data_IF_375766139326
#
_entry.id   IF_375766139326
#
_cell.length_a   1.000
_cell.length_b   1.000
_cell.length_c   1.000
_cell.angle_alpha   90.00
_cell.angle_beta   90.00
_cell.angle_gamma   90.00
#
_symmetry.space_group_name_H-M   'P 1'
#
loop_
_entity.id
_entity.type
_entity.pdbx_description
1 polymer ?
#
# COMPACT_ATOMS: atom_id res chain seq x y z
N UNK A 1 -4.71 9.44 11.03
CA UNK A 1 -5.11 9.31 13.04
C UNK A 1 -6.27 10.43 12.79
N UNK A 2 -6.45 11.81 12.51
CA UNK A 2 -7.30 12.79 12.12
C UNK A 2 -8.70 12.21 11.49
N UNK A 3 -8.42 11.53 10.13
CA UNK A 3 -10.32 10.77 9.37
C UNK A 3 -10.34 9.83 9.91
N UNK A 4 -9.45 9.03 10.94
CA UNK A 4 -10.35 7.82 11.80
C UNK A 4 -11.18 8.17 12.99
N UNK A 5 -10.33 9.19 13.69
CA UNK A 5 -11.52 9.67 14.75
C UNK A 5 -12.32 10.23 14.68
N UNK A 6 -12.53 11.32 13.15
CA UNK A 6 -13.90 12.25 12.74
C UNK A 6 -14.76 11.33 12.30
N UNK A 7 -14.73 10.20 11.58
CA UNK A 7 -15.21 8.91 11.43
C UNK A 7 -16.21 8.55 12.18
N UNK A 8 -15.47 7.88 13.37
CA UNK A 8 -15.64 7.42 14.29
C UNK A 8 -16.82 7.67 14.81
N UNK A 9 -16.56 9.16 15.32
CA UNK A 9 -17.40 10.41 15.95
C UNK A 9 -18.66 10.74 15.03
N UNK A 10 -18.51 10.23 13.91
CA UNK A 10 -19.85 11.02 12.82
C UNK A 10 -21.04 10.16 13.43
N UNK A 11 -20.96 9.14 13.53
CA UNK A 11 -22.14 8.08 13.69
C UNK A 11 -22.87 9.02 15.27
N UNK A 12 -22.79 8.89 15.92
CA UNK A 12 -22.31 9.42 17.52
C UNK A 12 -22.98 10.68 17.47
N UNK A 13 -22.66 11.69 16.92
CA UNK A 13 -23.19 12.95 16.49
C UNK A 13 -24.13 13.40 15.67
N UNK A 14 -24.80 12.02 14.86
CA UNK A 14 -25.95 11.87 14.36
C UNK A 14 -27.18 11.61 15.16
N UNK A 15 -26.53 11.04 15.70
CA UNK A 15 -27.58 10.18 16.91
C UNK A 15 -27.53 10.64 17.91
N UNK A 16 -27.15 11.34 18.77
CA UNK A 16 -26.96 12.97 19.23
C UNK A 16 -27.63 13.73 19.14
N UNK A 17 -28.03 14.15 17.58
CA UNK A 17 -29.08 15.05 17.24
C UNK A 17 -30.14 14.85 17.20
N UNK A 18 -31.00 13.49 16.84
CA UNK A 18 -31.83 13.10 16.91
C UNK A 18 -32.70 12.28 18.21
N UNK A 19 -31.80 12.39 18.99
CA UNK A 19 -32.27 11.79 20.59
C UNK A 19 -32.05 12.55 21.58
N UNK A 20 -31.51 13.93 21.78
CA UNK A 20 -31.65 15.07 22.33
C UNK A 20 -32.61 16.22 21.86
N UNK A 21 -34.01 16.65 22.97
CA UNK A 21 -34.62 17.33 22.35
C UNK A 21 -34.69 18.78 22.66
N UNK A 22 -33.16 19.59 23.33
CA UNK A 22 -32.61 20.83 23.70
C UNK A 22 -32.71 21.22 22.00
N UNK A 23 -33.72 22.70 22.41
CA UNK A 23 -33.34 23.28 20.95
C UNK A 23 -31.84 24.13 20.75
N UNK A 24 -31.35 24.51 21.67
CA UNK A 24 -30.29 25.67 21.65
C UNK A 24 -29.27 24.70 21.30
N UNK A 25 -29.09 23.56 21.73
CA UNK A 25 -28.00 22.41 21.53
C UNK A 25 -27.56 21.99 20.52
N UNK A 26 -29.35 21.90 19.97
CA UNK A 26 -29.37 21.36 18.59
C UNK A 26 -29.04 21.86 17.27
N UNK A 27 -28.34 23.31 17.14
CA UNK A 27 -27.75 24.35 16.18
C UNK A 27 -26.06 23.93 16.37
N UNK A 28 -25.77 23.87 17.57
CA UNK A 28 -24.48 23.65 17.33
C UNK A 28 -24.07 22.17 16.97
N UNK A 29 -24.91 20.79 17.49
CA UNK A 29 -24.70 19.27 16.75
C UNK A 29 -25.10 19.31 15.59
N UNK A 30 -25.65 20.13 14.96
CA UNK A 30 -25.99 20.18 13.63
C UNK A 30 -24.68 20.81 12.65
N UNK A 31 -24.03 22.31 13.61
CA UNK A 31 -23.27 22.91 12.79
C UNK A 31 -21.94 21.73 13.17
N UNK A 32 -21.95 20.82 14.00
CA UNK A 32 -20.37 20.49 14.11
C UNK A 32 -20.19 19.35 13.25
N UNK A 33 -21.76 18.87 12.93
CA UNK A 33 -21.76 17.38 12.37
C UNK A 33 -21.71 17.87 10.66
N UNK A 34 -22.50 19.14 10.52
CA UNK A 34 -21.79 19.48 9.14
C UNK A 34 -19.84 19.59 8.85
N UNK A 35 -19.71 20.09 9.88
CA UNK A 35 -17.95 20.37 9.48
C UNK A 35 -17.44 19.30 9.84
N UNK A 36 -17.80 18.18 10.36
CA UNK A 36 -17.14 17.15 10.57
C UNK A 36 -17.39 16.25 9.14
N UNK A 37 -18.51 16.23 8.31
CA UNK A 37 -18.39 16.08 7.74
C UNK A 37 -17.84 16.53 6.05
N UNK A 38 -17.75 18.01 6.36
CA UNK A 38 -16.54 19.18 4.92
C UNK A 38 -15.50 18.72 5.14
N UNK A 39 -15.32 18.13 6.53
CA UNK A 39 -13.76 18.30 6.81
C UNK A 39 -13.56 16.95 6.17
N UNK A 40 -14.59 15.47 6.31
CA UNK A 40 -14.20 14.30 5.83
C UNK A 40 -14.12 14.15 4.31
N UNK A 41 -14.88 15.28 3.94
CA UNK A 41 -15.06 15.25 1.94
C UNK A 41 -13.77 15.63 1.84
N UNK A 42 -13.13 16.99 2.91
CA UNK A 42 -12.00 17.98 2.05
C UNK A 42 -10.61 16.97 2.35
N UNK A 43 -10.33 16.12 3.19
CA UNK A 43 -9.87 15.11 3.54
C UNK A 43 -9.59 13.87 2.21
N UNK A 44 -10.35 13.78 1.65
CA UNK A 44 -10.96 13.56 0.08
C UNK A 44 -9.45 11.88 -0.16
N UNK A 45 -9.79 10.88 1.33
CA UNK A 45 -8.98 9.83 1.14
C UNK A 45 -10.13 8.72 0.71
N UNK A 46 -9.26 7.63 -0.52
CA UNK A 46 -10.22 6.94 -1.08
C UNK A 46 -11.11 6.13 0.11
N UNK A 47 -10.54 5.92 1.17
CA UNK A 47 -11.03 5.00 2.63
C UNK A 47 -12.46 5.59 2.92
N UNK A 48 -12.65 7.14 2.86
CA UNK A 48 -13.59 7.99 3.08
C UNK A 48 -15.07 7.83 2.06
N UNK A 49 -14.71 7.18 1.13
CA UNK A 49 -15.53 7.39 0.12
C UNK A 49 -16.12 6.12 0.20
N UNK A 50 -15.29 5.08 0.25
CA UNK A 50 -15.44 3.70 0.59
C UNK A 50 -16.23 3.44 1.83
N UNK A 51 -15.93 4.40 3.33
CA UNK A 51 -16.80 3.97 4.46
C UNK A 51 -18.03 5.07 4.62
N UNK A 52 -18.64 5.60 3.54
CA UNK A 52 -19.55 6.34 3.40
C UNK A 52 -20.41 5.69 2.70
N UNK A 53 -19.85 4.93 1.36
CA UNK A 53 -20.64 3.74 0.54
C UNK A 53 -21.19 2.64 1.61
N UNK A 54 -20.13 2.44 2.53
CA UNK A 54 -20.55 1.05 3.32
C UNK A 54 -21.33 1.70 4.52
N UNK A 55 -20.86 2.48 4.99
CA UNK A 55 -21.80 3.33 6.57
C UNK A 55 -23.27 3.73 6.11
N UNK A 56 -23.69 3.67 4.71
CA UNK A 56 -25.11 4.44 4.15
C UNK A 56 -26.23 2.86 4.95
N UNK A 57 -26.03 2.32 4.26
CA UNK A 57 -26.92 0.80 4.31
C UNK A 57 -27.24 0.59 6.18
N UNK A 58 -25.97 0.64 6.31
CA UNK A 58 -25.96 0.78 8.11
C UNK A 58 -27.32 1.27 8.73
N UNK A 59 -26.66 2.70 8.40
CA UNK A 59 -27.51 4.29 8.77
C UNK A 59 -29.26 3.92 8.14
N UNK A 60 -29.27 3.47 6.46
CA UNK A 60 -30.76 2.89 6.71
C UNK A 60 -31.46 1.90 7.26
N UNK A 61 -30.44 0.83 7.57
CA UNK A 61 -31.18 -1.13 8.16
C UNK A 61 -31.46 -0.11 9.33
N UNK A 62 -30.46 0.57 10.21
CA UNK A 62 -31.15 0.75 11.88
C UNK A 62 -32.55 1.84 11.41
N UNK A 63 -32.43 2.54 10.99
CA UNK A 63 -33.91 3.69 10.78
C UNK A 63 -34.42 2.49 9.81
N UNK A 64 -34.46 1.59 9.46
CA UNK A 64 -35.80 1.17 9.04
C UNK A 64 -36.67 -0.01 10.06
N UNK A 65 -35.32 -0.66 10.61
CA UNK A 65 -35.83 -1.40 12.28
C UNK A 65 -36.09 -0.76 13.07
N UNK A 66 -35.83 0.54 12.89
CA UNK A 66 -36.89 1.43 14.40
C UNK A 66 -38.09 2.28 13.58
N UNK A 67 -38.35 2.04 12.49
CA UNK A 67 -39.51 3.40 11.82
C UNK A 67 -40.33 1.74 12.40
N UNK A 68 -40.38 0.78 12.49
CA UNK A 68 -41.51 -0.36 12.65
C UNK A 68 -42.47 -0.34 14.65
N UNK A 69 -41.45 0.53 15.43
CA UNK A 69 -41.92 0.60 16.68
C UNK A 69 -42.17 1.36 17.55
N UNK A 70 -42.59 2.72 16.65
CA UNK A 70 -43.28 4.00 17.88
C UNK A 70 -43.79 5.05 16.97
N UNK A 71 -44.74 5.02 18.06
CA UNK A 71 -45.98 5.51 17.61
C UNK A 71 -45.71 7.03 18.04
N UNK A 72 -46.43 8.61 17.98
CA UNK A 72 -46.73 9.49 17.83
C UNK A 72 -45.83 10.38 17.96
N UNK A 73 -44.46 10.25 18.75
CA UNK A 73 -43.15 10.62 18.87
C UNK A 73 -42.31 11.23 17.46
N UNK A 74 -43.24 10.17 16.29
CA UNK A 74 -42.22 9.88 15.28
C UNK A 74 -42.91 11.26 14.48
N UNK A 75 -43.65 12.43 14.84
CA UNK A 75 -43.55 13.40 14.05
C UNK A 75 -42.67 14.67 14.37
N UNK A 76 -42.49 14.62 15.77
CA UNK A 76 -40.96 15.53 15.93
C UNK A 76 -39.81 14.79 15.33
N UNK A 77 -39.53 13.80 15.40
CA UNK A 77 -38.26 13.13 14.97
C UNK A 77 -38.46 13.08 13.27
N UNK A 78 -39.50 12.65 12.74
CA UNK A 78 -39.12 12.88 11.03
C UNK A 78 -39.15 14.43 10.98
N UNK A 79 -39.24 15.49 11.36
CA UNK A 79 -39.22 17.12 11.15
C UNK A 79 -37.46 16.91 11.11
N UNK A 80 -37.37 16.68 12.56
CA UNK A 80 -35.33 16.74 12.99
C UNK A 80 -34.90 16.06 11.47
N UNK A 81 -35.13 14.59 11.24
CA UNK A 81 -34.49 14.04 10.65
C UNK A 81 -34.47 14.87 8.83
N UNK A 82 -35.55 15.08 8.30
CA UNK A 82 -35.40 16.03 6.99
C UNK A 82 -35.28 16.95 7.35
N UNK A 83 -34.89 17.84 8.31
CA UNK A 83 -33.58 18.83 8.77
C UNK A 83 -32.28 18.75 8.66
N UNK A 84 -31.94 17.32 9.24
CA UNK A 84 -30.47 17.17 9.38
C UNK A 84 -30.11 16.57 7.55
N UNK A 85 -31.23 16.36 7.25
CA UNK A 85 -31.36 15.91 6.01
C UNK A 85 -30.86 16.65 4.98
N UNK A 86 -31.57 17.46 4.90
CA UNK A 86 -30.92 18.86 4.37
C UNK A 86 -30.03 19.64 4.04
N UNK A 87 -29.75 19.51 5.81
CA UNK A 87 -28.40 20.22 6.11
C UNK A 87 -27.12 19.43 5.59
N UNK A 88 -27.01 18.39 5.79
CA UNK A 88 -26.15 17.02 5.17
C UNK A 88 -25.97 17.42 3.58
N UNK A 89 -27.06 17.41 2.72
CA UNK A 89 -26.99 17.28 1.59
C UNK A 89 -26.56 19.53 1.15
N UNK A 90 -26.89 20.08 1.87
CA UNK A 90 -26.24 21.60 1.71
C UNK A 90 -24.87 21.51 1.88
N UNK A 91 -24.37 20.91 2.97
CA UNK A 91 -22.60 20.37 3.10
C UNK A 91 -22.19 19.83 2.18
N UNK A 92 -22.89 18.30 1.57
CA UNK A 92 -22.31 18.18 0.19
C UNK A 92 -22.34 18.91 -0.93
N UNK A 93 -23.23 19.79 -1.29
CA UNK A 93 -23.19 20.34 -2.78
C UNK A 93 -22.32 21.80 -1.85
N UNK A 94 -22.12 22.69 -1.11
CA UNK A 94 -21.21 23.59 -0.56
C UNK A 94 -19.94 22.72 -1.15
N UNK A 95 -19.44 21.73 0.25
CA UNK A 95 -18.23 20.56 -0.47
C UNK A 95 -18.01 20.49 -2.09
N UNK A 96 -19.34 20.24 -2.77
CA UNK A 96 -18.97 19.77 -4.43
C UNK A 96 -18.40 21.48 -4.97
N UNK A 97 -19.36 22.47 -4.76
CA UNK A 97 -19.00 23.96 -4.93
C UNK A 97 -17.27 24.64 -4.81
N UNK A 98 -16.98 24.30 -3.56
CA UNK A 98 -15.75 24.32 -3.21
C UNK A 98 -14.56 23.69 -3.89
N UNK A 99 -15.01 22.60 -4.17
CA UNK A 99 -13.69 21.41 -4.82
C UNK A 99 -13.71 22.53 -6.41
N UNK A 100 -15.19 22.28 -6.79
CA UNK A 100 -15.34 22.91 -8.44
C UNK A 100 -14.70 24.28 -8.32
N UNK A 101 -14.56 25.29 -7.35
CA UNK A 101 -14.11 26.39 -7.40
C UNK A 101 -12.66 26.62 -7.13
N UNK A 102 -11.97 25.58 -5.95
CA UNK A 102 -11.14 26.27 -5.50
C UNK A 102 -9.89 25.14 -6.17
N UNK A 103 -9.97 23.81 -6.83
CA UNK A 103 -9.14 22.81 -7.45
C UNK A 103 -8.87 22.91 -8.87
N UNK A 104 -7.57 23.54 -9.06
CA UNK A 104 -7.13 23.94 -10.20
C UNK A 104 -7.09 22.90 -11.07
N UNK A 105 -8.45 22.61 -12.08
CA UNK A 105 -8.56 21.45 -13.12
C UNK A 105 -7.23 20.82 -13.40
N UNK A 106 -6.22 21.12 -13.42
CA UNK A 106 -5.02 20.58 -14.08
C UNK A 106 -4.53 18.89 -13.72
N UNK A 107 -4.34 19.66 -12.36
CA UNK A 107 -3.56 18.14 -11.45
C UNK A 107 -4.36 17.32 -11.34
N UNK A 108 -5.96 17.43 -11.17
CA UNK A 108 -6.55 16.73 -10.64
C UNK A 108 -7.43 14.72 -11.56
N UNK A 109 -7.50 15.79 -13.12
CA UNK A 109 -7.61 14.36 -13.83
C UNK A 109 -6.09 13.67 -14.07
N UNK A 110 -4.76 13.81 -13.76
CA UNK A 110 -4.04 13.22 -13.42
C UNK A 110 -3.75 12.53 -11.90
N UNK A 111 -4.63 13.25 -10.86
CA UNK A 111 -4.92 12.46 -9.99
C UNK A 111 -5.90 11.53 -9.56
N UNK A 112 -6.71 11.70 -10.33
CA UNK A 112 -7.98 10.40 -10.38
C UNK A 112 -8.14 9.52 -11.39
N UNK A 113 -7.10 9.70 -12.61
CA UNK A 113 -6.77 8.85 -13.71
C UNK A 113 -5.49 8.04 -12.66
N UNK A 114 -4.61 8.55 -11.82
CA UNK A 114 -3.32 7.59 -11.27
C UNK A 114 -4.10 7.01 -9.92
N UNK A 115 -5.40 7.59 -9.63
CA UNK A 115 -6.03 7.18 -8.37
C UNK A 115 -7.13 5.81 -8.66
N UNK A 116 -7.19 5.65 -9.92
CA UNK A 116 -7.89 4.36 -10.56
C UNK A 116 -6.85 3.40 -11.27
N UNK A 117 -5.80 4.13 -11.90
CA UNK A 117 -5.22 3.71 -12.70
C UNK A 117 -3.54 2.90 -11.67
N UNK A 118 -4.24 1.19 -11.70
CA UNK A 118 -3.68 0.67 -10.30
C UNK A 118 -1.80 0.39 -10.63
N UNK A 119 -1.32 0.63 -12.38
CA UNK A 119 -0.28 0.14 -12.03
C UNK A 119 1.17 1.43 -11.78
N UNK A 120 0.56 2.14 -11.22
CA UNK A 120 2.12 3.12 -10.74
C UNK A 120 1.94 3.78 -9.74
N UNK A 121 0.92 3.13 -8.24
CA UNK A 121 0.79 3.41 -6.99
C UNK A 121 0.90 2.33 -5.97
N UNK A 122 1.23 2.94 -4.70
CA UNK A 122 1.20 2.39 -3.49
C UNK A 122 0.33 1.35 -3.34
N UNK A 123 -1.23 1.12 -4.16
CA UNK A 123 -1.84 0.59 -4.02
C UNK A 123 -1.08 -1.12 -4.31
N UNK A 124 -0.34 -1.19 -5.87
CA UNK A 124 0.07 -2.41 -6.48
C UNK A 124 1.16 -3.24 -5.35
N UNK A 125 1.91 -2.43 -4.41
CA UNK A 125 2.95 -2.66 -3.53
C UNK A 125 1.96 -3.06 -2.31
N UNK A 126 0.88 -2.71 -2.03
CA UNK A 126 0.25 -3.26 -1.22
C UNK A 126 -0.68 -4.40 -1.12
N UNK A 127 -1.16 -4.62 -2.51
CA UNK A 127 -1.75 -5.88 -3.01
C UNK A 127 -0.64 -6.96 -3.13
N UNK A 128 0.65 -6.52 -3.33
CA UNK A 128 2.12 -7.97 -3.62
C UNK A 128 2.61 -7.91 -2.25
N UNK A 129 2.11 -7.33 -0.89
CA UNK A 129 2.84 -7.53 0.27
C UNK A 129 1.48 -8.18 1.06
N UNK A 130 0.33 -7.79 0.51
CA UNK A 130 -0.48 -9.23 0.86
C UNK A 130 -0.97 -10.03 0.56
N UNK A 131 -0.31 -10.63 -0.87
CA UNK A 131 -0.09 -11.26 -1.63
C UNK A 131 1.03 -12.38 -0.93
N UNK A 132 2.31 -11.75 -0.93
CA UNK A 132 3.06 -12.50 0.10
C UNK A 132 2.88 -13.00 1.59
N UNK A 133 1.68 -11.70 2.18
CA UNK A 133 1.15 -12.61 3.25
C UNK A 133 0.42 -14.03 3.18
N UNK A 134 -0.18 -13.76 2.25
CA UNK A 134 -1.19 -15.21 1.71
C UNK A 134 -0.16 -16.07 1.73
N UNK A 135 0.55 -16.42 1.10
CA UNK A 135 1.78 -17.25 1.13
C UNK A 135 2.26 -17.81 1.97
N UNK A 136 2.97 -16.92 2.98
CA UNK A 136 3.24 -17.16 4.41
C UNK A 136 2.27 -17.86 5.09
N UNK A 137 1.35 -17.56 5.32
CA UNK A 137 -0.10 -18.14 5.83
C UNK A 137 0.11 -19.80 5.06
N UNK A 138 -0.19 -19.50 4.14
CA UNK A 138 -0.24 -20.96 3.42
C UNK A 138 0.64 -21.41 3.64
N UNK A 139 2.38 -21.83 4.52
CA UNK A 139 3.48 -22.22 4.32
C UNK A 139 3.27 -22.24 5.97
N UNK A 140 2.87 -21.97 6.61
CA UNK A 140 2.65 -22.22 8.41
C UNK A 140 1.54 -21.43 8.68
N UNK A 141 0.32 -22.05 8.53
CA UNK A 141 -1.37 -21.98 8.96
C UNK A 141 -1.35 -22.07 10.29
N UNK A 142 -0.86 -22.91 11.21
CA UNK A 142 -0.73 -23.23 12.78
C UNK A 142 0.08 -22.61 13.36
N UNK A 143 1.11 -22.56 13.18
CA UNK A 143 2.38 -21.91 13.86
C UNK A 143 2.61 -20.34 13.82
N UNK A 144 1.97 -19.97 12.05
CA UNK A 144 2.45 -18.76 12.20
C UNK A 144 4.10 -18.34 11.91
N UNK A 145 4.40 -17.11 11.44
CA UNK A 145 5.74 -16.84 11.79
C UNK A 145 5.36 -15.24 13.10
N UNK A 146 6.23 -15.67 14.00
CA UNK A 146 6.40 -14.36 15.27
C UNK A 146 6.47 -13.07 14.56
N UNK A 147 5.86 -12.29 15.30
CA UNK A 147 5.81 -10.51 14.67
C UNK A 147 7.16 -9.90 14.31
N UNK A 148 8.38 -10.78 14.74
CA UNK A 148 9.41 -10.01 14.48
C UNK A 148 10.38 -10.58 13.14
N UNK A 149 9.60 -12.35 12.87
CA UNK A 149 9.76 -12.85 12.10
C UNK A 149 9.01 -12.51 10.53
N UNK A 150 7.92 -11.93 10.77
CA UNK A 150 7.43 -11.56 9.25
C UNK A 150 8.21 -10.96 8.62
N UNK A 151 8.85 -10.23 8.97
CA UNK A 151 9.42 -9.09 8.31
C UNK A 151 10.88 -9.94 7.17
N UNK A 152 11.33 -11.16 8.25
CA UNK A 152 12.32 -11.67 7.22
C UNK A 152 11.57 -12.85 6.32
N UNK A 153 10.49 -13.12 6.79
CA UNK A 153 10.05 -14.19 5.96
C UNK A 153 9.13 -13.71 4.40
N UNK A 154 8.78 -12.19 4.42
CA UNK A 154 8.35 -11.85 3.78
C UNK A 154 9.08 -11.36 2.29
N UNK A 155 10.03 -11.77 2.75
CA UNK A 155 11.41 -11.08 1.82
C UNK A 155 11.60 -12.44 1.16
N UNK A 156 11.66 -13.26 1.07
CA UNK A 156 11.30 -14.83 0.37
C UNK A 156 10.66 -14.76 -0.70
N UNK A 157 9.30 -14.42 -0.18
CA UNK A 157 8.45 -13.71 -1.48
C UNK A 157 8.47 -12.77 -2.22
N UNK A 158 9.49 -11.83 -2.03
CA UNK A 158 9.55 -10.32 -2.98
C UNK A 158 10.21 -11.01 -3.89
N UNK A 159 11.35 -11.29 -3.13
CA UNK A 159 12.70 -11.63 -4.27
C UNK A 159 12.77 -12.85 -5.16
N UNK A 160 12.16 -12.63 -6.16
CA UNK A 160 12.32 -14.14 -6.50
C UNK A 160 13.70 -14.59 -7.25
N UNK A 161 14.32 -13.55 -7.27
CA UNK A 161 15.79 -13.62 -7.13
C UNK A 161 16.87 -14.85 -6.14
N UNK A 162 16.36 -13.84 -4.74
CA UNK A 162 16.39 -14.64 -3.54
C UNK A 162 15.80 -16.07 -3.58
N UNK A 163 14.37 -16.33 -3.48
CA UNK A 163 13.89 -17.89 -3.60
C UNK A 163 14.50 -18.39 -4.37
N UNK A 164 15.14 -18.36 -5.30
CA UNK A 164 16.08 -19.55 -6.78
C UNK A 164 17.52 -19.66 -5.92
N UNK A 165 17.48 -18.39 -5.30
CA UNK A 165 19.28 -18.61 -4.85
C UNK A 165 18.79 -19.82 -3.37
N UNK A 166 18.24 -19.51 -2.58
CA UNK A 166 18.00 -20.47 -1.75
C UNK A 166 17.71 -21.74 -2.00
N UNK A 167 16.75 -21.99 -3.08
CA UNK A 167 16.91 -23.64 -3.35
C UNK A 167 18.25 -23.77 -4.31
N UNK A 168 19.27 -23.04 -4.17
CA UNK A 168 20.39 -23.76 -5.38
C UNK A 168 19.84 -23.57 -6.32
N UNK A 169 19.17 -22.82 -6.83
CA UNK A 169 18.96 -22.78 -8.60
C UNK A 169 19.44 -21.55 -9.46
N UNK A 170 20.97 -21.28 -8.71
CA UNK A 170 21.75 -20.12 -8.99
C UNK A 170 21.73 -19.36 -10.59
N UNK A 171 21.40 -20.07 -11.79
CA UNK A 171 21.28 -19.78 -12.96
C UNK A 171 20.13 -18.74 -12.82
N UNK A 172 18.35 -19.49 -12.54
CA UNK A 172 17.05 -18.76 -12.37
C UNK A 172 17.09 -17.73 -11.71
N UNK A 173 17.91 -17.77 -10.59
CA UNK A 173 18.13 -16.77 -9.48
C UNK A 173 19.38 -15.37 -10.14
N UNK A 174 19.70 -15.74 -10.91
CA UNK A 174 20.65 -14.65 -12.13
C UNK A 174 19.74 -13.85 -12.86
N UNK A 175 19.13 -15.23 -13.68
CA UNK A 175 18.32 -14.59 -15.11
C UNK A 175 17.08 -13.89 -14.33
N UNK A 176 16.24 -13.83 -12.91
CA UNK A 176 15.79 -13.24 -12.41
C UNK A 176 16.34 -11.61 -12.25
N UNK A 177 17.41 -11.53 -11.60
CA UNK A 177 18.49 -10.31 -11.87
C UNK A 177 19.09 -9.72 -13.08
N UNK A 178 18.84 -10.16 -13.88
CA UNK A 178 19.22 -9.38 -14.85
C UNK A 178 17.40 -9.12 -16.15
N UNK A 179 16.46 -9.95 -15.11
CA UNK A 179 15.15 -9.21 -15.92
C UNK A 179 14.73 -7.84 -15.37
N UNK A 180 15.22 -8.17 -13.84
CA UNK A 180 14.87 -6.66 -13.03
C UNK A 180 15.77 -5.46 -13.71
N UNK A 181 14.87 -4.35 -14.36
CA UNK A 181 15.10 -3.54 -15.20
C UNK A 181 16.25 -2.56 -14.40
N UNK A 182 17.49 -2.78 -14.50
CA UNK A 182 18.56 -1.96 -13.84
C UNK A 182 18.75 -0.76 -14.45
N UNK A 183 18.20 0.10 -14.89
CA UNK A 183 17.97 1.19 -15.62
C UNK A 183 18.26 2.29 -14.00
N UNK A 184 17.59 1.65 -13.07
CA UNK A 184 17.56 2.21 -11.83
C UNK A 184 19.11 1.91 -11.05
N UNK A 185 19.48 2.39 -10.94
CA UNK A 185 21.09 2.28 -10.07
C UNK A 185 20.52 2.63 -8.53
N UNK A 186 19.46 1.26 -7.92
CA UNK A 186 18.88 1.59 -6.63
C UNK A 186 20.16 0.60 -5.62
N UNK A 187 20.14 1.48 -5.32
CA UNK A 187 21.35 1.03 -4.20
C UNK A 187 20.94 -0.33 -3.00
N UNK A 188 19.51 -0.63 -3.20
CA UNK A 188 19.11 -1.58 -2.25
C UNK A 188 19.25 -2.80 -2.81
N UNK A 189 19.79 -3.31 -4.09
CA UNK A 189 20.35 -4.26 -4.89
C UNK A 189 21.46 -4.78 -4.15
N UNK A 190 22.37 -4.20 -4.08
CA UNK A 190 23.62 -4.40 -3.17
C UNK A 190 23.60 -5.14 -2.64
N UNK A 191 23.12 -5.42 -1.36
CA UNK A 191 23.17 -6.59 -0.39
C UNK A 191 22.46 -7.96 -1.35
N UNK A 192 21.70 -8.19 -1.99
CA UNK A 192 21.21 -9.28 -3.11
C UNK A 192 21.93 -9.89 -3.73
N UNK A 193 22.83 -8.79 -5.06
CA UNK A 193 23.87 -9.20 -6.02
C UNK A 193 25.07 -9.90 -5.49
N UNK A 194 25.72 -9.61 -4.33
CA UNK A 194 26.75 -10.24 -3.95
C UNK A 194 27.00 -11.56 -3.68
N UNK A 195 25.75 -12.28 -3.06
CA UNK A 195 25.64 -13.91 -2.64
C UNK A 195 25.51 -14.74 -3.64
N UNK A 196 24.79 -13.89 -4.84
CA UNK A 196 24.38 -14.71 -5.92
C UNK A 196 25.68 -14.86 -7.34
N UNK A 197 26.05 -13.68 -7.03
CA UNK A 197 27.62 -13.23 -7.67
C UNK A 197 28.58 -14.14 -7.60
N UNK A 198 28.41 -14.06 -6.06
CA UNK A 198 29.67 -15.09 -5.42
C UNK A 198 29.70 -16.69 -5.51
N UNK A 199 28.45 -17.52 -5.66
CA UNK A 199 27.87 -18.45 -5.75
C UNK A 199 27.92 -18.95 -6.96
N UNK A 200 27.56 -17.49 -8.69
CA UNK A 200 27.92 -18.36 -9.55
C UNK A 200 29.11 -18.42 -9.59
N UNK A 201 30.10 -17.82 -9.18
CA UNK A 201 31.39 -17.60 -9.69
C UNK A 201 32.26 -19.19 -8.99
N UNK A 202 31.52 -19.78 -8.05
CA UNK A 202 32.26 -20.84 -7.13
C UNK A 202 31.83 -22.05 -8.25
N UNK A 203 30.91 -21.75 -8.78
CA UNK A 203 30.26 -22.73 -9.69
C UNK A 203 31.20 -22.97 -11.08
N UNK A 204 31.23 -21.84 -11.80
CA UNK A 204 32.36 -21.39 -12.81
C UNK A 204 33.74 -21.80 -12.38
N UNK A 205 34.28 -21.62 -11.33
CA UNK A 205 35.43 -22.08 -11.04
C UNK A 205 35.96 -23.59 -10.91
N UNK A 206 34.80 -24.31 -9.84
CA UNK A 206 34.54 -25.71 -10.17
C UNK A 206 34.55 -25.61 -11.68
N UNK A 207 33.95 -25.39 -12.46
CA UNK A 207 33.87 -25.72 -13.93
C UNK A 207 34.98 -25.57 -14.67
N UNK A 208 35.62 -25.04 -14.49
CA UNK A 208 36.91 -24.49 -15.32
C UNK A 208 37.92 -25.23 -14.51
N UNK A 209 37.89 -26.29 -13.44
CA UNK A 209 39.24 -26.90 -12.44
C UNK A 209 39.94 -25.84 -11.47
N UNK A 210 39.63 -24.73 -11.46
CA UNK A 210 40.97 -24.07 -11.25
C UNK A 210 40.90 -23.36 -9.80
N UNK A 211 40.58 -24.41 -8.74
CA UNK A 211 39.72 -23.97 -7.33
C UNK A 211 40.98 -23.24 -6.63
N UNK A 212 42.32 -22.95 -7.16
CA UNK A 212 43.44 -22.12 -6.11
C UNK A 212 43.22 -20.15 -6.42
N UNK A 213 42.25 -20.05 -7.42
CA UNK A 213 41.80 -18.36 -7.80
C UNK A 213 41.11 -18.21 -6.80
N UNK A 214 39.86 -18.80 -5.78
CA UNK A 214 38.84 -18.49 -4.81
C UNK A 214 39.14 -17.48 -3.79
N UNK A 215 40.70 -17.41 -3.28
CA UNK A 215 41.73 -17.00 -2.82
C UNK A 215 41.93 -15.52 -2.85
N UNK A 216 42.16 -15.10 -4.19
CA UNK A 216 42.99 -14.28 -4.93
C UNK A 216 41.84 -13.25 -5.30
N UNK A 217 39.79 -13.49 -4.82
CA UNK A 217 39.69 -12.33 -5.62
C UNK A 217 38.45 -11.56 -4.04
N UNK A 218 38.30 -10.20 -4.33
CA UNK A 218 37.77 -9.31 -2.77
C UNK A 218 36.63 -9.79 -2.57
N UNK A 219 36.46 -10.01 -1.11
CA UNK A 219 35.25 -10.43 -0.90
C UNK A 219 34.48 -8.92 -0.23
N UNK A 220 34.37 -8.02 -1.33
CA UNK A 220 34.03 -6.56 -1.23
C UNK A 220 32.51 -6.56 -1.65
N UNK A 221 31.85 -6.22 -1.99
CA UNK A 221 30.53 -5.79 -2.33
C UNK A 221 30.16 -4.95 -3.11
N UNK A 222 30.98 -3.69 -3.29
CA UNK A 222 31.15 -2.71 -3.82
C UNK A 222 31.83 -3.41 -5.58
N UNK A 223 32.97 -4.23 -4.58
CA UNK A 223 33.47 -4.75 -5.86
C UNK A 223 33.08 -5.78 -6.88
N UNK A 224 31.54 -6.43 -6.46
CA UNK A 224 30.76 -7.26 -7.18
C UNK A 224 29.97 -6.37 -8.00
N UNK A 225 29.42 -5.57 -7.48
CA UNK A 225 28.12 -4.25 -7.89
C UNK A 225 28.79 -3.75 -8.95
N UNK A 226 30.26 -3.24 -9.32
CA UNK A 226 30.87 -2.97 -9.85
C UNK A 226 31.26 -3.56 -11.46
N UNK A 227 31.46 -5.04 -11.28
CA UNK A 227 31.25 -6.15 -12.03
C UNK A 227 30.39 -6.30 -13.12
N UNK A 228 29.14 -5.78 -11.67
CA UNK A 228 28.06 -6.55 -12.66
C UNK A 228 27.39 -5.52 -13.31
N UNK A 229 27.89 -4.14 -13.52
CA UNK A 229 27.41 -2.75 -14.02
C UNK A 229 28.49 -2.88 -15.09
N UNK A 230 30.07 -3.38 -15.31
CA UNK A 230 30.41 -3.71 -16.53
C UNK A 230 29.65 -4.67 -16.88
N UNK A 231 29.46 -5.66 -16.92
CA UNK A 231 28.66 -6.55 -17.54
C UNK A 231 27.45 -6.10 -18.36
N UNK A 232 26.50 -5.28 -17.48
CA UNK A 232 25.55 -4.68 -18.38
C UNK A 232 25.53 -3.72 -18.93
N UNK A 233 26.52 -2.75 -18.80
CA UNK A 233 27.25 -1.67 -19.42
C UNK A 233 27.87 -2.01 -20.84
N UNK A 234 28.53 -3.21 -20.72
CA UNK A 234 29.21 -3.84 -22.19
C UNK A 234 29.01 -4.92 -22.68
N UNK A 235 27.82 -5.34 -22.14
CA UNK A 235 26.69 -6.50 -22.41
C UNK A 235 27.61 -8.01 -22.67
N UNK A 236 28.94 -7.40 -21.89
CA UNK A 236 30.36 -8.88 -21.81
C UNK A 236 29.70 -10.26 -20.72
N UNK A 237 29.74 -11.14 -20.82
CA UNK A 237 29.19 -12.33 -20.21
C UNK A 237 30.36 -12.02 -18.75
N UNK A 238 28.87 -12.56 -17.84
CA UNK A 238 29.68 -11.86 -16.49
C UNK A 238 30.68 -13.13 -15.74
N UNK A 239 30.82 -13.87 -16.54
CA UNK A 239 32.18 -14.87 -16.69
C UNK A 239 33.76 -14.44 -17.39
N UNK A 240 33.30 -13.69 -18.01
CA UNK A 240 34.82 -12.53 -18.62
C UNK A 240 35.00 -11.68 -17.88
N UNK A 241 34.06 -10.85 -17.36
CA UNK A 241 34.23 -9.60 -16.61
C UNK A 241 34.84 -9.97 -15.30
N UNK A 242 34.69 -11.08 -14.96
CA UNK A 242 35.01 -11.69 -13.69
C UNK A 242 36.14 -12.34 -13.28
N UNK A 243 36.46 -13.12 -14.78
CA UNK A 243 37.51 -13.38 -15.19
C UNK A 243 39.43 -12.73 -15.55
N UNK A 244 38.51 -11.30 -16.36
CA UNK A 244 39.36 -10.62 -16.76
C UNK A 244 40.01 -9.40 -16.01
N UNK A 245 39.24 -9.20 -14.85
CA UNK A 245 39.95 -8.61 -13.72
C UNK A 245 40.68 -9.47 -12.96
N UNK A 246 40.90 -10.96 -13.26
CA UNK A 246 41.94 -11.17 -12.48
C UNK A 246 43.37 -11.34 -13.48
N UNK A 247 43.51 -10.82 -14.46
CA UNK A 247 44.03 -10.86 -15.57
C UNK A 247 45.07 -9.40 -15.04
N UNK A 248 44.93 -8.62 -14.54
CA UNK A 248 45.01 -7.09 -14.49
C UNK A 248 45.93 -7.30 -12.93
#
# INVERSE_FOLDING_TARGET
>A
MLVLVLFLTFPFQLYRYTTTPSRKLSVVKLITSSLTLFMLLLLSNRAIWLSLLAGLPVVIAVFWVNRAQISPLNQIMRKRIKTLARALVYTLLISITFFVLFTQFKEEEQHLANSFASDHGSGKDRLELWKRTFQIIAEKPVSGVGLANWKTEILKFGNAGLQYYNSNQIDSAYAVIQKVDVNIKQPRFKPFLTPILKQKRKLLLVKKNNTNINTLLPDDQEWYYQQYLKHISKQIPVENVIFDALKQ
#
